data_IF_782640363212
#
_entry.id   IF_782640363212
#
_cell.length_a   1.000
_cell.length_b   1.000
_cell.length_c   1.000
_cell.angle_alpha   90.00
_cell.angle_beta   90.00
_cell.angle_gamma   90.00
#
_symmetry.space_group_name_H-M   'P 1'
#
loop_
_entity.id
_entity.type
_entity.pdbx_description
1 polymer ?
#
# COMPACT_ATOMS: atom_id res chain seq x y z
N UNK A 1 -11.77 23.15 -7.94
CA UNK A 1 -12.28 23.35 -8.70
C UNK A 1 -12.32 22.06 -10.28
N UNK A 2 -11.30 21.31 -10.72
CA UNK A 2 -10.96 20.51 -11.17
C UNK A 2 -11.98 19.11 -11.29
N UNK A 3 -12.06 18.73 -9.71
CA UNK A 3 -13.03 17.54 -8.75
C UNK A 3 -13.86 18.10 -9.31
N UNK A 4 -14.71 19.19 -9.27
CA UNK A 4 -16.36 19.59 -9.60
C UNK A 4 -16.46 19.76 -11.13
N UNK A 5 -15.36 20.03 -11.75
CA UNK A 5 -15.56 19.55 -13.46
C UNK A 5 -15.89 18.11 -13.54
N UNK A 6 -15.66 17.54 -13.28
CA UNK A 6 -15.89 16.12 -13.55
C UNK A 6 -16.89 15.48 -12.81
N UNK A 7 -17.71 15.91 -11.74
CA UNK A 7 -18.81 15.20 -10.98
C UNK A 7 -20.05 16.03 -11.82
N UNK A 8 -21.45 14.92 -11.69
CA UNK A 8 -22.54 14.96 -11.42
C UNK A 8 -22.97 15.95 -10.85
N UNK A 9 -24.24 16.56 -11.13
CA UNK A 9 -24.92 17.41 -9.74
C UNK A 9 -25.27 16.43 -8.72
N UNK A 10 -25.38 15.50 -8.98
CA UNK A 10 -26.03 13.92 -7.76
C UNK A 10 -24.72 13.57 -7.14
N UNK A 11 -23.43 13.86 -7.60
CA UNK A 11 -22.05 13.56 -6.92
C UNK A 11 -21.54 14.59 -5.99
N UNK A 12 -21.00 14.04 -4.87
CA UNK A 12 -20.40 14.82 -3.67
C UNK A 12 -18.94 15.20 -3.98
N UNK A 13 -18.21 16.12 -3.38
CA UNK A 13 -16.62 16.26 -3.73
C UNK A 13 -17.04 16.76 -2.17
N UNK A 14 -16.06 16.38 -1.28
CA UNK A 14 -15.63 16.90 0.19
C UNK A 14 -14.03 17.32 -0.03
N UNK A 15 -13.40 18.31 0.77
CA UNK A 15 -12.18 18.10 0.88
C UNK A 15 -12.35 17.91 2.56
N UNK A 16 -11.39 17.47 2.85
CA UNK A 16 -11.18 16.56 4.47
C UNK A 16 -10.12 17.37 5.15
N UNK A 17 -9.12 17.64 4.61
CA UNK A 17 -7.88 18.65 5.22
C UNK A 17 -7.05 18.45 4.20
N UNK A 18 -5.83 19.32 3.93
CA UNK A 18 -4.20 19.33 3.09
C UNK A 18 -4.66 19.31 1.73
N UNK A 19 -4.54 17.55 1.40
CA UNK A 19 -4.49 17.48 0.27
C UNK A 19 -5.58 16.33 -0.40
N UNK A 20 -6.12 15.94 0.66
CA UNK A 20 -7.22 14.65 0.92
C UNK A 20 -8.24 15.76 0.22
N UNK A 21 -9.26 14.47 -0.32
CA UNK A 21 -10.48 14.60 -1.13
C UNK A 21 -11.38 13.58 -0.70
N UNK A 22 -12.61 13.61 -0.43
CA UNK A 22 -13.22 12.79 -0.48
C UNK A 22 -14.35 13.06 -1.68
N UNK A 23 -15.28 11.96 -2.57
CA UNK A 23 -15.48 11.72 -3.73
C UNK A 23 -17.24 10.70 -3.31
N UNK A 24 -18.34 11.13 -3.27
CA UNK A 24 -19.65 10.32 -3.70
C UNK A 24 -19.73 10.25 -4.95
N UNK A 25 -20.10 9.04 -5.84
CA UNK A 25 -20.62 8.79 -6.81
C UNK A 25 -22.02 8.08 -6.70
N UNK A 26 -22.73 8.86 -6.74
CA UNK A 26 -24.22 8.39 -6.97
C UNK A 26 -24.60 7.50 -8.06
N UNK A 27 -25.91 6.87 -8.14
CA UNK A 27 -26.32 6.24 -9.56
C UNK A 27 -25.68 5.85 -10.89
N UNK A 28 -24.19 5.23 -10.22
CA UNK A 28 -23.77 4.65 -11.20
C UNK A 28 -24.19 3.28 -11.57
N UNK A 29 -24.22 2.95 -13.43
CA UNK A 29 -24.86 1.50 -13.72
C UNK A 29 -24.14 0.44 -13.43
N UNK A 30 -22.71 0.61 -13.36
CA UNK A 30 -21.64 -0.24 -14.03
C UNK A 30 -20.18 0.31 -13.06
N UNK A 31 -19.29 -1.13 -12.86
CA UNK A 31 -18.07 -0.39 -12.09
C UNK A 31 -17.69 0.37 -13.35
N UNK A 32 -17.50 0.08 -14.99
CA UNK A 32 -17.22 0.74 -16.22
C UNK A 32 -17.49 2.12 -15.88
N UNK A 33 -18.67 2.80 -15.02
CA UNK A 33 -19.50 4.16 -15.48
C UNK A 33 -18.43 4.90 -14.61
N UNK A 34 -17.35 4.30 -12.88
CA UNK A 34 -17.16 4.74 -12.25
C UNK A 34 -15.38 4.87 -12.78
N UNK A 35 -15.22 3.84 -13.49
CA UNK A 35 -14.34 4.33 -14.33
C UNK A 35 -13.97 5.21 -15.40
N UNK A 36 -14.83 5.55 -15.95
CA UNK A 36 -14.87 7.19 -16.70
C UNK A 36 -14.90 8.02 -16.09
N UNK A 37 -14.79 8.45 -14.69
CA UNK A 37 -15.13 9.23 -13.93
C UNK A 37 -13.70 9.70 -13.48
N UNK A 38 -12.95 8.33 -12.65
CA UNK A 38 -11.52 8.30 -11.94
C UNK A 38 -10.67 8.65 -13.63
N UNK A 39 -10.75 8.15 -14.74
CA UNK A 39 -9.45 8.01 -15.86
C UNK A 39 -9.87 10.24 -16.20
N UNK A 40 -11.02 10.48 -15.95
CA UNK A 40 -11.48 11.33 -16.37
C UNK A 40 -10.46 12.95 -15.24
N UNK A 41 -10.70 12.04 -13.78
CA UNK A 41 -10.08 13.14 -12.82
C UNK A 41 -8.97 12.59 -12.88
N UNK A 42 -8.08 12.01 -13.34
CA UNK A 42 -6.60 11.41 -13.37
C UNK A 42 -6.07 12.41 -14.57
N UNK A 43 -6.76 11.90 -15.63
CA UNK A 43 -6.41 13.28 -16.78
C UNK A 43 -6.35 14.42 -16.41
N UNK A 44 -7.18 15.35 -15.42
CA UNK A 44 -7.04 16.53 -15.42
C UNK A 44 -6.12 16.82 -15.04
N UNK A 45 -6.00 16.06 -13.26
CA UNK A 45 -5.26 16.31 -12.42
C UNK A 45 -3.59 16.24 -13.15
N UNK A 46 -3.07 15.44 -14.60
CA UNK A 46 -2.06 15.78 -14.78
C UNK A 46 -2.01 16.78 -15.97
N UNK A 47 -3.08 17.62 -16.07
CA UNK A 47 -2.96 18.94 -16.91
C UNK A 47 -1.58 19.96 -16.40
N UNK A 48 -1.06 20.82 -17.15
CA UNK A 48 -0.18 21.28 -16.21
C UNK A 48 -1.25 22.62 -16.14
N UNK A 49 -0.77 23.43 -14.60
CA UNK A 49 -1.81 24.92 -14.85
C UNK A 49 -0.66 25.52 -14.29
N UNK A 50 -1.09 26.87 -14.07
CA UNK A 50 0.35 28.30 -14.05
C UNK A 50 -0.75 28.78 -12.69
N UNK A 51 0.66 28.60 -11.43
CA UNK A 51 0.41 29.79 -10.55
C UNK A 51 1.71 30.46 -10.36
N UNK A 52 1.03 31.59 -10.70
CA UNK A 52 1.97 33.02 -11.32
C UNK A 52 2.45 32.53 -12.34
N UNK A 53 3.74 33.11 -12.21
CA UNK A 53 4.90 33.15 -13.56
C UNK A 53 5.30 30.84 -13.71
N UNK A 54 4.46 30.30 -12.93
CA UNK A 54 5.34 28.77 -12.58
C UNK A 54 4.08 27.62 -13.48
N UNK A 55 4.48 27.10 -13.85
CA UNK A 55 3.68 26.33 -14.29
C UNK A 55 3.79 24.87 -13.60
N UNK A 56 2.88 24.27 -12.70
CA UNK A 56 2.73 23.58 -12.14
C UNK A 56 2.00 22.09 -12.57
N UNK A 57 2.82 20.55 -12.26
CA UNK A 57 2.03 19.97 -12.75
C UNK A 57 1.50 18.82 -11.28
N UNK A 58 0.65 18.38 -11.07
CA UNK A 58 0.19 17.92 -9.93
C UNK A 58 -0.45 16.28 -10.68
N UNK A 59 -0.47 15.18 -9.27
CA UNK A 59 -0.82 13.65 -9.46
C UNK A 59 -1.66 13.28 -8.08
N UNK A 60 -2.27 12.49 -8.59
CA UNK A 60 -2.81 11.85 -7.27
C UNK A 60 -3.36 10.39 -7.50
N UNK A 61 -3.23 9.58 -6.28
CA UNK A 61 -3.51 8.40 -6.12
C UNK A 61 -5.09 8.31 -5.34
N UNK A 62 -6.16 7.48 -6.18
CA UNK A 62 -7.50 7.05 -5.69
C UNK A 62 -7.82 6.05 -5.15
N UNK A 63 -8.30 5.83 -3.82
CA UNK A 63 -8.98 5.02 -3.75
C UNK A 63 -10.21 4.65 -3.43
N UNK A 64 -10.66 3.30 -3.96
CA UNK A 64 -12.35 3.32 -4.39
C UNK A 64 -12.94 1.99 -3.45
N UNK A 65 -14.11 2.55 -2.86
CA UNK A 65 -14.93 1.31 -2.46
C UNK A 65 -16.48 1.14 -2.93
N UNK A 66 -16.83 0.28 -3.36
CA UNK A 66 -17.76 -0.10 -4.07
C UNK A 66 -18.62 -0.72 -2.93
N UNK A 67 -20.24 -0.83 -2.92
CA UNK A 67 -21.25 -1.89 -2.17
C UNK A 67 -20.98 -1.36 -0.99
N UNK A 68 -21.11 0.18 -0.73
CA UNK A 68 -21.59 1.12 0.41
C UNK A 68 -22.48 0.63 1.42
N UNK A 69 -23.39 -0.60 0.76
CA UNK A 69 -24.61 -1.04 1.81
C UNK A 69 -23.81 -2.42 2.60
N UNK A 70 -22.72 -2.84 2.65
CA UNK A 70 -22.37 -3.46 3.57
C UNK A 70 -21.28 -3.02 4.53
N UNK A 71 -21.58 -1.50 4.41
CA UNK A 71 -20.42 -0.73 5.90
C UNK A 71 -21.30 -0.33 6.94
N UNK A 72 -21.25 -0.63 7.81
CA UNK A 72 -22.03 -0.01 9.53
C UNK A 72 -21.57 1.61 9.85
N UNK A 73 -20.07 1.99 8.93
CA UNK A 73 -20.39 3.02 9.39
C UNK A 73 -19.21 3.92 8.33
N UNK A 74 -19.39 4.92 8.30
CA UNK A 74 -18.70 6.18 7.46
C UNK A 74 -17.19 6.00 7.99
N UNK A 75 -16.87 5.97 8.72
CA UNK A 75 -15.39 5.90 9.55
C UNK A 75 -14.70 4.40 8.61
N UNK A 76 -15.75 3.20 8.92
CA UNK A 76 -14.91 1.93 8.19
C UNK A 76 -14.94 1.92 6.47
N UNK A 77 -15.68 2.87 5.89
CA UNK A 77 -15.76 3.21 4.60
C UNK A 77 -14.90 3.73 3.86
N UNK A 78 -13.90 4.78 4.69
CA UNK A 78 -13.39 6.03 4.94
C UNK A 78 -12.16 5.20 4.91
N UNK A 79 -11.61 4.47 5.99
CA UNK A 79 -10.58 3.40 6.29
C UNK A 79 -10.19 2.66 4.77
N UNK A 80 -11.24 2.17 4.34
CA UNK A 80 -11.14 0.57 3.82
C UNK A 80 -10.55 1.75 2.09
N UNK A 81 -11.10 2.60 1.68
CA UNK A 81 -10.93 3.87 0.92
C UNK A 81 -9.54 4.40 1.03
N UNK A 82 -8.81 4.21 1.86
CA UNK A 82 -7.43 4.67 2.82
C UNK A 82 -6.89 3.75 2.17
N UNK A 83 -6.81 2.63 2.64
CA UNK A 83 -6.34 0.89 2.49
C UNK A 83 -6.02 1.28 0.81
N UNK A 84 -6.99 1.07 -0.10
CA UNK A 84 -7.11 1.14 -1.28
C UNK A 84 -5.93 2.29 -2.32
N UNK A 85 -6.02 3.54 -1.44
CA UNK A 85 -5.86 4.83 -2.29
C UNK A 85 -4.15 4.76 -1.43
N UNK A 86 -3.56 4.27 -0.23
CA UNK A 86 -2.17 3.91 -0.03
C UNK A 86 -1.59 2.75 -1.11
N UNK A 87 -2.29 1.38 -1.08
CA UNK A 87 -2.34 0.27 -2.70
C UNK A 87 -1.75 1.09 -3.86
N UNK A 88 -2.54 2.01 -4.41
CA UNK A 88 -2.36 2.94 -5.48
C UNK A 88 -1.17 3.61 -5.75
N UNK A 89 -1.21 4.22 -4.44
CA UNK A 89 -0.08 5.40 -4.00
C UNK A 89 1.60 4.58 -4.54
N UNK A 90 1.47 3.36 -3.40
CA UNK A 90 2.54 2.16 -3.19
C UNK A 90 2.98 1.65 -4.73
N UNK A 91 2.00 1.16 -5.70
CA UNK A 91 2.17 0.53 -6.77
C UNK A 91 1.89 1.72 -8.35
N UNK A 92 2.27 2.85 -8.00
CA UNK A 92 2.11 3.85 -8.38
C UNK A 92 1.09 3.82 -10.01
N UNK A 93 -0.10 3.58 -9.30
CA UNK A 93 -1.37 3.44 -10.06
C UNK A 93 -2.03 4.27 -9.82
N UNK A 94 -2.79 5.14 -11.17
CA UNK A 94 -3.71 6.12 -10.68
C UNK A 94 -4.94 6.13 -9.76
N UNK A 95 -5.25 4.84 -9.45
CA UNK A 95 -6.66 4.56 -8.80
C UNK A 95 -6.11 2.83 -8.41
N UNK A 96 -7.01 2.50 -7.29
CA UNK A 96 -7.12 0.88 -6.79
C UNK A 96 -8.50 1.03 -6.08
N UNK A 97 -9.24 -0.31 -6.10
CA UNK A 97 -10.55 -0.85 -5.69
C UNK A 97 -9.80 -1.50 -4.57
N UNK A 98 -10.51 -1.26 -3.52
CA UNK A 98 -10.72 -2.14 -2.06
C UNK A 98 -11.15 -3.33 -2.58
N UNK A 99 -10.26 -3.90 -1.29
CA UNK A 99 -11.12 -5.53 -1.81
C UNK A 99 -10.55 -6.00 -0.44
N UNK A 100 -11.35 -6.86 0.83
CA UNK A 100 -10.70 -7.77 2.01
C UNK A 100 -9.79 -8.07 1.88
N UNK A 101 -8.76 -8.39 1.04
CA UNK A 101 -7.52 -9.45 0.85
C UNK A 101 -6.38 -7.84 1.40
N UNK A 102 -6.50 -6.69 0.84
CA UNK A 102 -5.99 -5.42 0.78
C UNK A 102 -5.68 -5.08 2.50
N UNK A 103 -6.89 -5.41 3.26
CA UNK A 103 -7.06 -5.19 4.65
C UNK A 103 -6.46 -6.41 5.31
N UNK A 104 -6.55 -7.70 5.05
CA UNK A 104 -5.67 -8.74 5.73
C UNK A 104 -4.37 -8.64 5.32
N UNK A 105 -4.09 -7.95 4.60
CA UNK A 105 -2.31 -8.08 3.84
C UNK A 105 -1.87 -7.13 5.33
N UNK A 106 -2.62 -5.95 4.82
CA UNK A 106 -2.14 -4.65 6.07
C UNK A 106 -2.06 -5.45 7.22
N UNK A 107 -2.84 -6.40 7.57
CA UNK A 107 -3.10 -6.52 9.23
C UNK A 107 -1.97 -7.29 9.44
N UNK A 108 -1.73 -8.36 8.96
CA UNK A 108 -0.92 -9.45 8.61
C UNK A 108 1.04 -8.45 8.56
N UNK A 109 0.78 -7.67 7.99
CA UNK A 109 2.31 -6.54 8.06
C UNK A 109 2.58 -5.96 9.43
N UNK A 110 1.13 -5.21 9.84
CA UNK A 110 1.47 -4.75 10.98
C UNK A 110 1.40 -5.74 12.36
N UNK A 111 0.74 -6.94 12.30
CA UNK A 111 1.48 -7.98 13.16
C UNK A 111 2.59 -8.41 13.10
N UNK A 112 3.81 -8.82 11.82
CA UNK A 112 5.14 -9.06 11.89
C UNK A 112 5.43 -7.88 12.25
N UNK A 113 5.26 -6.63 12.10
CA UNK A 113 5.98 -5.50 12.53
C UNK A 113 6.43 -4.95 13.92
N UNK A 114 4.80 -5.96 14.97
CA UNK A 114 4.87 -5.83 15.97
C UNK A 114 5.36 -6.90 16.72
N UNK A 115 5.76 -8.42 15.82
CA UNK A 115 6.38 -9.29 16.35
C UNK A 115 7.57 -9.61 15.76
N UNK A 116 8.39 -8.59 15.47
CA UNK A 116 9.67 -8.49 14.68
C UNK A 116 10.48 -7.62 15.85
N UNK A 117 9.74 -6.43 16.43
CA UNK A 117 10.67 -5.79 17.27
C UNK A 117 10.70 -6.60 19.26
N UNK A 118 9.67 -7.56 19.23
CA UNK A 118 10.05 -8.65 19.92
C UNK A 118 11.15 -9.36 20.08
N UNK A 119 10.87 -9.91 18.26
CA UNK A 119 11.66 -11.48 18.23
C UNK A 119 13.29 -10.70 18.28
N UNK A 120 13.91 -9.09 17.65
CA UNK A 120 14.76 -8.98 18.06
C UNK A 120 15.45 -8.87 19.65
N UNK A 121 14.78 -8.75 20.74
CA UNK A 121 14.44 -8.82 21.80
C UNK A 121 14.58 -10.12 22.51
N UNK A 122 13.85 -10.53 22.21
CA UNK A 122 13.71 -11.97 22.33
C UNK A 122 14.65 -13.45 21.59
N UNK A 123 16.01 -13.27 21.05
CA UNK A 123 16.67 -13.61 20.75
C UNK A 123 15.67 -14.95 19.87
N UNK A 124 14.83 -14.31 19.10
CA UNK A 124 14.27 -15.27 17.69
C UNK A 124 14.90 -15.38 16.27
N UNK A 125 15.63 -14.69 16.27
CA UNK A 125 16.75 -14.31 15.18
C UNK A 125 17.67 -15.43 15.08
N UNK A 126 17.88 -15.53 13.98
CA UNK A 126 19.13 -16.86 14.06
C UNK A 126 19.87 -16.98 12.67
N UNK A 127 21.24 -16.95 12.11
CA UNK A 127 21.87 -17.35 10.97
C UNK A 127 21.90 -18.45 10.74
N UNK A 128 21.10 -18.99 9.21
CA UNK A 128 21.78 -20.08 8.73
C UNK A 128 23.34 -19.93 7.75
N UNK A 129 23.74 -20.71 7.28
CA UNK A 129 25.25 -20.58 6.62
C UNK A 129 24.96 -21.40 5.58
N UNK A 130 24.53 -21.08 4.36
CA UNK A 130 25.01 -21.95 2.96
C UNK A 130 26.12 -22.04 2.19
N UNK A 131 27.14 -23.20 2.18
CA UNK A 131 28.40 -23.49 1.98
C UNK A 131 28.50 -22.91 0.14
N UNK A 132 29.66 -21.95 -0.16
CA UNK A 132 29.65 -21.75 -1.61
C UNK A 132 30.87 -22.69 -1.81
N UNK A 133 30.92 -23.47 -3.01
CA UNK A 133 31.34 -24.32 -3.14
C UNK A 133 32.11 -24.23 -4.60
N UNK A 134 33.09 -23.62 -5.37
CA UNK A 134 33.81 -23.89 -6.64
C UNK A 134 33.72 -25.41 -7.10
N UNK A 135 33.00 -25.36 -8.39
CA UNK A 135 33.09 -26.56 -8.84
C UNK A 135 34.35 -26.92 -9.48
N UNK A 136 35.30 -26.08 -9.77
CA UNK A 136 36.31 -25.74 -10.77
C UNK A 136 37.31 -26.40 -10.06
N UNK A 137 37.21 -25.65 -8.91
CA UNK A 137 38.49 -25.88 -7.85
C UNK A 137 37.99 -26.91 -6.80
N UNK A 138 36.69 -27.90 -6.81
CA UNK A 138 36.67 -29.00 -5.93
C UNK A 138 37.02 -28.21 -4.50
N UNK A 139 36.28 -27.20 -3.69
CA UNK A 139 36.86 -26.60 -2.47
C UNK A 139 35.90 -26.08 -2.17
N UNK A 140 35.48 -25.73 -0.85
CA UNK A 140 34.77 -24.40 -0.22
C UNK A 140 35.44 -23.09 -0.85
N UNK A 141 34.46 -22.64 -0.90
CA UNK A 141 35.01 -20.96 -0.94
C UNK A 141 34.36 -19.89 0.39
N UNK A 142 33.56 -20.34 0.50
CA UNK A 142 32.62 -19.04 1.46
C UNK A 142 31.60 -20.05 2.15
N UNK A 143 31.09 -18.94 2.86
CA UNK A 143 28.82 -19.38 3.47
C UNK A 143 28.63 -18.09 3.09
N UNK A 144 27.30 -18.14 2.69
CA UNK A 144 26.39 -17.38 2.68
C UNK A 144 25.49 -17.29 3.93
N UNK A 145 25.41 -15.92 4.80
CA UNK A 145 24.78 -15.74 5.95
C UNK A 145 23.27 -15.87 5.16
N UNK A 146 22.21 -16.54 5.87
CA UNK A 146 20.98 -16.58 5.47
C UNK A 146 20.18 -16.66 7.00
N UNK A 147 19.57 -15.14 6.79
CA UNK A 147 18.68 -15.17 8.13
C UNK A 147 17.58 -15.68 8.84
N UNK A 148 17.15 -16.58 9.29
CA UNK A 148 16.06 -16.97 9.82
C UNK A 148 15.38 -16.55 11.16
N UNK A 149 13.84 -16.44 11.16
CA UNK A 149 12.99 -16.16 12.09
C UNK A 149 12.16 -17.16 12.64
N UNK A 150 12.65 -17.69 13.98
CA UNK A 150 11.86 -18.52 14.71
C UNK A 150 10.67 -18.26 15.53
N UNK A 151 9.52 -17.96 14.59
CA UNK A 151 8.14 -17.11 14.92
C UNK A 151 7.38 -17.43 15.96
N UNK A 152 7.33 -17.48 17.30
CA UNK A 152 6.31 -18.34 18.18
C UNK A 152 5.19 -19.36 17.54
N UNK A 153 4.45 -18.19 17.24
CA UNK A 153 3.21 -19.27 16.66
C UNK A 153 2.74 -19.68 14.81
N UNK A 154 3.86 -18.95 14.71
CA UNK A 154 4.10 -19.04 12.88
C UNK A 154 5.12 -19.97 12.36
N UNK A 155 6.27 -20.45 13.42
CA UNK A 155 7.02 -21.55 13.11
C UNK A 155 8.34 -20.66 12.10
N UNK A 156 9.09 -21.15 11.84
CA UNK A 156 10.53 -20.67 10.92
C UNK A 156 9.44 -19.73 9.59
N UNK A 157 9.95 -18.83 9.91
CA UNK A 157 9.81 -17.56 8.53
C UNK A 157 10.56 -17.41 8.10
N UNK A 158 10.56 -17.37 6.74
CA UNK A 158 11.84 -17.01 5.32
C UNK A 158 11.93 -15.68 5.64
N UNK A 159 13.48 -14.80 5.19
CA UNK A 159 13.45 -13.33 5.20
C UNK A 159 12.71 -12.77 4.55
N UNK A 160 11.93 -13.26 3.10
CA UNK A 160 11.03 -12.38 1.96
C UNK A 160 9.44 -12.29 3.02
N UNK A 161 9.00 -12.92 3.87
CA UNK A 161 8.44 -12.56 5.00
C UNK A 161 8.58 -11.16 5.76
N UNK A 162 9.41 -10.83 6.01
CA UNK A 162 9.85 -9.74 6.83
C UNK A 162 10.71 -8.92 7.02
N UNK A 163 11.91 -9.36 6.34
CA UNK A 163 12.67 -8.13 5.88
C UNK A 163 12.48 -6.78 5.24
N UNK A 164 11.16 -6.94 3.84
CA UNK A 164 10.98 -5.72 3.60
C UNK A 164 10.22 -5.30 4.51
N UNK A 165 9.43 -5.75 5.06
CA UNK A 165 9.03 -4.58 6.71
C UNK A 165 10.04 -4.21 7.37
N UNK A 166 10.95 -4.45 7.34
CA UNK A 166 12.30 -4.61 8.56
C UNK A 166 12.89 -3.51 7.71
N UNK A 167 12.49 -3.35 6.23
CA UNK A 167 13.42 -2.59 5.47
C UNK A 167 12.76 -0.81 5.61
N UNK A 168 11.10 -0.90 5.35
CA UNK A 168 10.44 -0.20 5.05
C UNK A 168 9.92 0.73 6.62
N UNK A 169 10.43 0.21 7.93
CA UNK A 169 9.99 0.64 9.07
C UNK A 169 11.38 1.11 9.84
N UNK A 170 12.78 0.86 9.16
CA UNK A 170 14.55 1.27 9.86
C UNK A 170 14.41 -0.21 10.47
N UNK A 171 13.61 -1.26 11.21
CA UNK A 171 14.11 -2.21 11.97
C UNK A 171 15.29 -2.89 11.56
N UNK A 172 15.59 -3.04 10.20
CA UNK A 172 16.31 -3.69 9.02
C UNK A 172 18.34 -3.34 10.34
N UNK A 173 17.86 -2.07 10.91
CA UNK A 173 19.35 -1.88 11.37
C UNK A 173 19.58 -2.19 12.26
N UNK A 174 18.88 -2.98 13.63
CA UNK A 174 19.00 -3.99 14.66
C UNK A 174 18.96 -5.77 14.36
N UNK A 175 18.58 -5.76 13.19
CA UNK A 175 18.60 -7.33 12.43
C UNK A 175 20.52 -7.42 12.69
#
# INVERSE_FOLDING_TARGET
>A
KILHSCLRTVDTAARLGGDEFALILEEFRSRQDVLLVLDRIHALLHEPFDVGERTLQTSGSMGIVINTSEYSSAEELMRDADIAMYRAKEHRKPYQFFSREMQRELMEIMEIETDLKNAIAGQQLFLYYQPIVSLARKRLEGFEALLRWMHPSRGMMQPDHFIPIAEDTGMILPL
#
